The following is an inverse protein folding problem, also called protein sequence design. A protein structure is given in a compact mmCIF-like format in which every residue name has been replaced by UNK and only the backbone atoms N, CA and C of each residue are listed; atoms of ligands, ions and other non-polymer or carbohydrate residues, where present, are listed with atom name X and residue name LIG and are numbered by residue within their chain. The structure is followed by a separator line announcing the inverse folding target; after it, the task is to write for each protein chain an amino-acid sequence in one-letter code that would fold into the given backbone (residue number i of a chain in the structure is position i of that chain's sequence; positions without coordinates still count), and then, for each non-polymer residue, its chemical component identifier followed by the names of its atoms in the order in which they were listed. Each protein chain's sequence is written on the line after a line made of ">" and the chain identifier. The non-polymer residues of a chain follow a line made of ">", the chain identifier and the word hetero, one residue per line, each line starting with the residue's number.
data_IF_099724193604
#
_entry.id   IF_099724193604
#
_cell.length_a   1.000
_cell.length_b   1.000
_cell.length_c   1.000
_cell.angle_alpha   90.00
_cell.angle_beta   90.00
_cell.angle_gamma   90.00
#
_symmetry.space_group_name_H-M   'P 1'
#
loop_
_entity.id
_entity.type
_entity.pdbx_description
1 polymer ?
#
# COMPACT_ATOMS: atom_id res chain seq x y z
N UNK A 1 9.53 -29.86 -1.51
CA UNK A 1 8.48 -30.15 -0.54
C UNK A 1 7.93 -28.76 0.05
N UNK A 2 8.82 -27.68 0.70
CA UNK A 2 8.38 -26.38 0.84
C UNK A 2 7.63 -25.31 0.00
N UNK A 3 8.72 -25.49 -1.31
CA UNK A 3 7.79 -24.66 -2.87
C UNK A 3 6.41 -25.02 -2.51
N UNK A 4 6.65 -26.52 -2.89
CA UNK A 4 4.71 -27.18 -3.01
C UNK A 4 3.96 -26.64 -2.21
N UNK A 5 4.38 -26.21 -0.95
CA UNK A 5 3.37 -26.05 0.15
C UNK A 5 3.17 -24.62 0.12
N UNK A 6 3.53 -23.66 -0.29
CA UNK A 6 4.09 -22.18 -0.95
C UNK A 6 2.90 -22.11 -2.13
N UNK A 7 3.16 -23.00 -3.06
CA UNK A 7 2.00 -22.98 -3.84
C UNK A 7 0.40 -23.50 -3.55
N UNK A 8 0.21 -24.19 -2.91
CA UNK A 8 -0.51 -24.71 -2.75
C UNK A 8 -1.49 -23.73 -1.98
N UNK A 9 -0.89 -23.08 -0.61
CA UNK A 9 -1.34 -21.78 -0.07
C UNK A 9 -1.82 -20.40 -1.29
N UNK A 10 -0.83 -20.09 -1.85
CA UNK A 10 -1.38 -19.23 -2.87
C UNK A 10 -2.10 -19.41 -3.90
N UNK A 11 -2.31 -20.68 -4.05
CA UNK A 11 -3.38 -21.06 -4.92
C UNK A 11 -4.96 -21.46 -4.52
N UNK A 12 -4.67 -21.89 -2.97
CA UNK A 12 -6.26 -22.02 -2.13
C UNK A 12 -6.85 -20.05 -2.42
N UNK A 13 -5.49 -18.98 -1.95
CA UNK A 13 -6.20 -17.60 -1.76
C UNK A 13 -6.58 -17.21 -2.93
N UNK A 14 -5.92 -17.14 -3.97
CA UNK A 14 -6.54 -16.56 -4.81
C UNK A 14 -8.06 -17.10 -5.31
N UNK A 15 -8.12 -18.41 -5.41
CA UNK A 15 -9.29 -19.09 -5.45
C UNK A 15 -10.85 -18.59 -4.41
N UNK A 16 -10.19 -18.46 -3.16
CA UNK A 16 -11.19 -18.04 -2.70
C UNK A 16 -11.13 -16.58 -2.52
N UNK A 17 -10.28 -16.17 -3.22
CA UNK A 17 -10.34 -14.53 -3.20
C UNK A 17 -11.41 -14.20 -4.54
N UNK A 18 -11.84 -14.95 -5.33
CA UNK A 18 -12.76 -14.90 -6.93
C UNK A 18 -14.44 -15.48 -5.90
N UNK A 19 -14.21 -16.43 -4.94
CA UNK A 19 -15.95 -16.98 -4.58
C UNK A 19 -16.28 -15.22 -3.76
N UNK A 20 -15.32 -14.68 -3.34
CA UNK A 20 -15.33 -13.44 -2.50
C UNK A 20 -15.85 -12.55 -3.43
N UNK A 21 -14.70 -11.74 -4.16
CA UNK A 21 -15.03 -10.73 -5.15
C UNK A 21 -15.15 -11.35 -6.38
N UNK A 22 -16.02 -11.89 -6.99
CA UNK A 22 -15.90 -12.58 -8.29
C UNK A 22 -15.71 -12.32 -9.44
N UNK A 23 -15.36 -10.58 -9.47
CA UNK A 23 -14.31 -9.58 -10.77
C UNK A 23 -13.17 -9.20 -10.56
N UNK A 24 -12.72 -8.86 -9.44
CA UNK A 24 -11.37 -8.64 -9.39
C UNK A 24 -10.42 -9.34 -8.30
N UNK A 25 -11.15 -10.37 -7.48
CA UNK A 25 -10.69 -11.65 -6.67
C UNK A 25 -9.86 -10.82 -6.04
N UNK A 26 -8.69 -11.42 -5.86
CA UNK A 26 -7.07 -10.98 -4.71
C UNK A 26 -6.53 -9.54 -5.92
N UNK A 27 -6.92 -9.29 -6.76
CA UNK A 27 -6.33 -7.95 -7.30
C UNK A 27 -7.57 -6.84 -6.86
N UNK A 28 -8.06 -6.82 -6.65
CA UNK A 28 -9.05 -5.75 -5.85
C UNK A 28 -8.48 -5.76 -4.50
N UNK A 29 -7.75 -6.49 -3.73
CA UNK A 29 -6.88 -6.48 -2.39
C UNK A 29 -5.91 -5.94 -2.77
N UNK A 30 -5.11 -6.11 -4.14
CA UNK A 30 -4.14 -5.50 -4.55
C UNK A 30 -3.64 -4.18 -4.54
N UNK A 31 -5.13 -3.50 -5.22
CA UNK A 31 -5.37 -2.17 -5.16
C UNK A 31 -5.71 -1.76 -4.47
N UNK A 32 -6.40 -2.14 -3.85
CA UNK A 32 -6.89 -1.23 -2.39
C UNK A 32 -5.46 -1.34 -1.61
N UNK A 33 -4.59 -2.11 -1.21
CA UNK A 33 -3.14 -1.82 -0.77
C UNK A 33 -2.52 -0.73 -1.30
N UNK A 34 -1.91 -1.22 -2.86
CA UNK A 34 -1.10 0.04 -3.17
C UNK A 34 -2.13 1.80 -3.32
N UNK A 35 -3.19 1.72 -3.44
CA UNK A 35 -3.49 3.23 -3.23
C UNK A 35 -3.70 3.46 -1.56
N UNK A 36 -3.58 2.33 -0.63
CA UNK A 36 -3.36 2.80 0.95
C UNK A 36 -1.67 3.28 1.16
N UNK A 37 -0.87 2.33 0.38
CA UNK A 37 0.98 2.94 0.25
C UNK A 37 1.01 3.96 -0.04
N UNK A 38 0.14 4.71 -1.04
CA UNK A 38 0.49 6.07 -2.03
C UNK A 38 0.02 6.82 -1.21
N UNK A 39 -1.38 6.95 -0.54
CA UNK A 39 -1.48 7.46 0.62
C UNK A 39 -0.97 7.78 1.63
N UNK A 40 -0.19 6.75 2.63
CA UNK A 40 0.70 6.89 3.15
C UNK A 40 1.89 7.30 2.98
N UNK A 41 2.79 6.91 2.07
CA UNK A 41 3.42 8.34 1.00
C UNK A 41 3.37 9.49 1.06
N UNK A 42 2.19 9.59 0.43
CA UNK A 42 2.16 11.60 0.25
C UNK A 42 1.69 12.29 1.77
N UNK A 43 1.09 11.24 2.69
CA UNK A 43 0.79 11.81 4.09
C UNK A 43 2.50 11.88 4.93
N UNK A 44 3.57 10.93 4.61
CA UNK A 44 4.78 10.93 5.17
C UNK A 44 5.35 12.14 4.41
N UNK A 45 5.17 12.75 3.40
CA UNK A 45 5.79 13.56 2.56
C UNK A 45 5.37 15.02 2.88
N UNK A 46 4.06 15.07 2.95
CA UNK A 46 3.40 16.16 3.63
C UNK A 46 4.21 16.48 4.88
N UNK A 47 3.86 15.97 6.06
CA UNK A 47 4.42 15.78 7.08
C UNK A 47 6.03 16.41 7.34
N UNK A 48 6.94 15.85 6.57
CA UNK A 48 8.01 15.94 6.84
C UNK A 48 8.40 17.47 6.03
N UNK A 49 7.83 17.68 4.61
CA UNK A 49 7.61 19.46 4.48
C UNK A 49 7.30 20.12 5.38
N UNK A 50 5.65 19.72 5.82
CA UNK A 50 5.55 20.68 7.22
C UNK A 50 6.62 21.22 8.27
N UNK A 51 7.41 19.85 8.62
CA UNK A 51 8.53 20.23 9.96
C UNK A 51 9.44 21.00 9.71
N UNK A 52 10.25 20.72 7.92
CA UNK A 52 10.81 21.30 7.22
C UNK A 52 10.84 23.15 6.93
N UNK A 53 9.57 23.22 6.91
CA UNK A 53 8.98 24.39 7.11
C UNK A 53 8.76 25.46 8.41
N UNK A 54 8.68 24.66 9.25
CA UNK A 54 8.78 24.90 10.42
C UNK A 54 10.27 25.52 11.60
N UNK A 55 11.06 24.36 11.27
CA UNK A 55 12.31 24.79 11.27
C UNK A 55 13.02 25.51 10.60
N UNK A 56 12.70 25.87 9.63
CA UNK A 56 13.20 26.76 8.66
C UNK A 56 13.27 27.88 9.20
N UNK A 57 14.10 29.24 9.82
CA UNK A 57 13.83 30.65 10.37
C UNK A 57 13.56 30.56 9.28
N UNK A 58 12.72 32.12 9.53
CA UNK A 58 11.62 33.19 8.66
C UNK A 58 12.46 33.64 7.65
N UNK A 59 13.74 33.88 7.96
CA UNK A 59 14.77 34.77 6.72
C UNK A 59 15.02 33.88 5.42
N UNK A 60 14.43 32.82 5.05
CA UNK A 60 14.61 32.14 3.78
C UNK A 60 13.44 32.08 2.94
N UNK A 61 12.35 32.64 3.29
CA UNK A 61 11.28 32.87 2.68
C UNK A 61 11.08 34.07 2.06
N UNK A 62 12.12 34.96 1.22
CA UNK A 62 11.93 36.19 0.67
C UNK A 62 11.07 36.01 -0.53
#
# INVERSE_FOLDING_TARGET
>A
MKEQQQWVISSSFEAQCRIVGPIYGCVGIISLLQSQIQTKKNENLLAKTNLVRTTLPNSYFH
#
